data_IF_433094205466
#
_entry.id   IF_433094205466
#
_cell.length_a   1.000
_cell.length_b   1.000
_cell.length_c   1.000
_cell.angle_alpha   90.00
_cell.angle_beta   90.00
_cell.angle_gamma   90.00
#
_symmetry.space_group_name_H-M   'P 1'
#
loop_
_entity.id
_entity.type
_entity.pdbx_description
1 polymer ?
#
# COMPACT_ATOMS: atom_id res chain seq x y z
N UNK A 1 26.16 6.13 -4.93
CA UNK A 1 25.51 4.55 -4.75
C UNK A 1 24.19 4.11 -4.57
N UNK A 2 22.93 3.64 -5.04
CA UNK A 2 22.11 3.45 -3.81
C UNK A 2 22.22 2.20 -3.37
N UNK A 3 22.13 1.83 -2.00
CA UNK A 3 22.06 0.45 -1.46
C UNK A 3 20.60 -0.10 -1.68
N UNK A 4 21.61 -1.14 -2.16
CA UNK A 4 20.55 -2.12 -2.06
C UNK A 4 20.23 -3.26 -1.18
N UNK A 5 19.11 -2.60 -0.52
CA UNK A 5 19.09 -3.31 0.89
C UNK A 5 18.99 -5.08 0.25
N UNK A 6 19.46 -5.62 1.47
CA UNK A 6 19.71 -7.16 1.07
C UNK A 6 17.99 -7.51 1.22
N UNK A 7 18.07 -7.85 -0.10
CA UNK A 7 16.59 -9.25 -0.39
C UNK A 7 16.94 -9.82 0.80
N UNK A 8 16.54 -10.09 2.40
CA UNK A 8 16.38 -11.58 3.10
C UNK A 8 14.97 -12.22 2.20
N UNK A 9 15.58 -13.18 2.05
CA UNK A 9 14.38 -14.13 1.67
C UNK A 9 14.64 -14.98 3.00
N UNK A 10 12.72 -15.22 3.23
CA UNK A 10 12.37 -16.10 4.24
C UNK A 10 11.85 -17.33 4.05
N UNK A 11 12.11 -18.66 4.13
CA UNK A 11 11.47 -19.72 4.15
C UNK A 11 9.87 -19.92 4.64
N UNK A 12 8.82 -20.50 3.76
CA UNK A 12 7.81 -20.65 4.38
C UNK A 12 7.68 -21.98 3.86
N UNK A 13 7.04 -22.66 4.93
CA UNK A 13 7.13 -23.99 5.36
C UNK A 13 5.56 -24.22 5.51
N UNK A 14 4.78 -25.16 4.55
CA UNK A 14 3.12 -25.48 4.71
C UNK A 14 2.93 -26.95 4.42
N UNK A 15 1.42 -27.45 4.72
CA UNK A 15 1.35 -28.84 4.53
C UNK A 15 0.12 -28.64 3.50
N UNK A 16 -0.11 -29.40 2.30
CA UNK A 16 -1.25 -29.03 1.49
C UNK A 16 -1.95 -30.77 1.44
N UNK A 17 -3.42 -31.20 1.14
CA UNK A 17 -3.47 -32.11 0.56
C UNK A 17 -3.11 -32.31 -0.35
N UNK A 18 -2.96 -34.01 -1.13
CA UNK A 18 -2.52 -34.34 -2.13
C UNK A 18 -3.32 -34.05 -3.59
N UNK A 19 -4.41 -33.44 -3.22
CA UNK A 19 -5.19 -33.02 -4.28
C UNK A 19 -5.33 -31.50 -4.53
N UNK A 20 -4.73 -30.35 -3.84
CA UNK A 20 -5.00 -29.19 -4.12
C UNK A 20 -3.72 -28.93 -4.40
N UNK A 21 -1.98 -29.76 -3.74
CA UNK A 21 -0.68 -29.82 -4.69
C UNK A 21 -0.78 -30.03 -6.42
N UNK A 22 -1.74 -31.48 -6.49
CA UNK A 22 -2.14 -31.85 -7.97
C UNK A 22 -2.93 -30.49 -8.49
N UNK A 23 -3.74 -30.17 -8.59
CA UNK A 23 -4.09 -29.03 -8.59
C UNK A 23 -3.33 -27.39 -9.08
N UNK A 24 -2.40 -27.22 -8.09
CA UNK A 24 -1.15 -25.78 -7.88
C UNK A 24 -0.60 -26.79 -9.56
N UNK A 25 0.14 -27.77 -9.17
CA UNK A 25 0.70 -28.23 -10.13
C UNK A 25 0.04 -27.96 -11.66
N UNK A 26 -0.95 -28.54 -12.03
CA UNK A 26 -1.82 -28.22 -13.08
C UNK A 26 -1.35 -26.78 -13.63
N UNK A 27 -1.70 -26.03 -12.58
CA UNK A 27 -1.99 -24.52 -13.03
C UNK A 27 -0.56 -23.98 -13.06
N UNK A 28 0.22 -24.56 -12.02
CA UNK A 28 1.62 -23.83 -12.68
C UNK A 28 2.03 -23.86 -13.56
N UNK A 29 1.98 -25.60 -14.52
CA UNK A 29 2.12 -25.90 -15.96
C UNK A 29 1.47 -25.20 -17.19
N UNK A 30 -0.12 -24.97 -16.69
CA UNK A 30 -0.17 -24.20 -17.56
C UNK A 30 -0.09 -22.64 -17.66
N UNK A 31 0.59 -21.82 -16.58
CA UNK A 31 1.19 -21.01 -16.62
C UNK A 31 2.58 -20.94 -17.25
N UNK A 32 3.55 -21.88 -17.46
CA UNK A 32 4.84 -21.98 -18.00
C UNK A 32 5.66 -21.80 -16.49
N UNK A 33 5.19 -22.07 -15.48
CA UNK A 33 5.82 -21.59 -14.32
C UNK A 33 6.72 -22.39 -12.95
N UNK A 34 7.59 -22.45 -12.33
CA UNK A 34 7.62 -23.66 -11.32
C UNK A 34 6.36 -23.37 -10.34
N UNK A 35 6.32 -24.76 -9.13
CA UNK A 35 4.97 -24.49 -8.29
C UNK A 35 5.27 -23.64 -6.97
N UNK A 36 6.90 -23.22 -7.12
CA UNK A 36 7.52 -22.39 -6.03
C UNK A 36 7.06 -20.69 -6.38
N UNK A 37 7.26 -20.80 -8.02
CA UNK A 37 6.75 -19.26 -8.34
C UNK A 37 5.28 -19.39 -8.50
N UNK A 38 4.81 -20.17 -8.96
CA UNK A 38 3.01 -20.03 -9.05
C UNK A 38 2.37 -19.60 -7.18
N UNK A 39 2.66 -20.29 -6.42
CA UNK A 39 2.10 -20.28 -5.07
C UNK A 39 2.74 -18.61 -4.53
N UNK A 40 4.27 -18.49 -4.81
CA UNK A 40 4.75 -17.00 -4.38
C UNK A 40 3.70 -16.01 -4.42
N UNK A 41 4.00 -15.94 -6.30
CA UNK A 41 2.98 -15.10 -6.46
C UNK A 41 1.72 -14.97 -6.41
N UNK A 42 0.81 -16.02 -6.12
CA UNK A 42 -0.55 -16.44 -5.98
C UNK A 42 -0.44 -15.56 -4.15
N UNK A 43 0.45 -16.25 -3.77
CA UNK A 43 0.12 -15.47 -2.11
C UNK A 43 0.33 -14.06 -2.23
N UNK A 44 1.42 -13.51 -2.52
CA UNK A 44 1.87 -12.04 -2.91
C UNK A 44 0.64 -10.97 -3.21
N UNK A 45 0.08 -11.62 -4.25
CA UNK A 45 -1.50 -10.85 -5.06
C UNK A 45 -2.39 -11.33 -3.93
N UNK A 46 -2.31 -12.03 -3.55
CA UNK A 46 -3.46 -12.32 -2.58
C UNK A 46 -3.59 -11.42 -1.13
N UNK A 47 -2.40 -11.12 -0.83
CA UNK A 47 -2.10 -10.02 -0.24
C UNK A 47 -1.91 -8.61 -0.02
N UNK A 48 -1.62 -8.41 -1.05
CA UNK A 48 -1.97 -6.98 -1.60
C UNK A 48 -3.44 -6.70 -2.22
N UNK A 49 -4.25 -7.74 -2.46
CA UNK A 49 -5.93 -7.49 -2.87
C UNK A 49 -6.60 -7.06 -1.06
N UNK A 50 -6.17 -7.88 -0.18
CA UNK A 50 -6.21 -7.86 1.13
C UNK A 50 -6.25 -6.29 1.71
N UNK A 51 -4.65 -5.89 1.43
CA UNK A 51 -4.33 -4.41 1.91
C UNK A 51 -4.71 -3.70 1.20
N UNK A 52 -4.82 -3.22 -0.27
CA UNK A 52 -5.59 -2.40 -0.46
C UNK A 52 -6.99 -2.63 -0.37
N UNK A 53 -7.59 -3.25 -0.36
CA UNK A 53 -9.65 -3.34 0.40
C UNK A 53 -9.44 -2.54 1.73
N UNK A 54 -8.12 -2.57 2.93
CA UNK A 54 -8.00 -1.12 3.99
C UNK A 54 -7.87 0.26 3.28
N UNK A 55 -7.40 0.51 2.05
CA UNK A 55 -7.19 1.45 1.98
C UNK A 55 -8.40 2.32 1.29
N UNK A 56 -10.11 1.77 1.17
CA UNK A 56 -10.58 2.55 0.27
C UNK A 56 -11.28 3.32 1.66
N UNK A 57 -11.86 4.54 1.33
CA UNK A 57 -12.62 5.28 1.97
C UNK A 57 -13.76 5.36 1.12
N UNK A 58 -14.77 4.36 1.57
CA UNK A 58 -16.56 3.79 0.92
C UNK A 58 -17.04 5.61 0.82
N UNK A 59 -17.82 5.86 0.05
CA UNK A 59 -18.82 7.03 0.37
C UNK A 59 -19.88 6.89 -0.28
N UNK A 60 -21.22 7.52 -0.05
CA UNK A 60 -22.26 7.69 -0.49
C UNK A 60 -22.40 8.49 -2.02
N UNK A 61 -22.75 8.46 -2.77
CA UNK A 61 -22.74 8.99 -4.27
C UNK A 61 -22.88 10.72 -3.77
N UNK A 62 -24.05 10.60 -2.58
CA UNK A 62 -24.04 11.77 -2.75
C UNK A 62 -22.76 12.45 -1.65
N UNK A 63 -22.21 11.83 -0.49
CA UNK A 63 -21.10 12.45 0.02
C UNK A 63 -19.89 11.97 -1.03
N UNK A 64 -20.14 11.29 -2.32
CA UNK A 64 -18.96 11.71 -3.15
C UNK A 64 -19.07 13.25 -3.80
N UNK A 65 -20.23 13.50 -4.44
CA UNK A 65 -20.74 14.81 -5.06
C UNK A 65 -20.56 16.07 -3.85
N UNK A 66 -20.33 16.19 -2.46
CA UNK A 66 -20.11 16.92 -1.44
C UNK A 66 -18.59 16.62 -1.60
N UNK A 67 -17.72 16.05 -1.68
CA UNK A 67 -16.27 15.74 -1.40
C UNK A 67 -15.85 16.51 -3.10
N UNK A 68 -16.34 16.15 -3.85
CA UNK A 68 -15.75 16.45 -5.12
C UNK A 68 -16.46 18.21 -5.21
N UNK A 69 -17.39 18.47 -4.96
CA UNK A 69 -17.86 20.00 -4.93
C UNK A 69 -16.59 20.85 -3.95
N UNK A 70 -16.33 19.99 -2.75
CA UNK A 70 -15.06 20.87 -2.05
C UNK A 70 -13.78 21.06 -2.56
N UNK A 71 -13.62 19.70 -3.00
CA UNK A 71 -11.95 19.62 -4.00
C UNK A 71 -12.07 20.40 -5.53
N UNK A 72 -13.08 20.61 -5.89
CA UNK A 72 -13.23 22.03 -7.02
C UNK A 72 -13.35 23.46 -6.93
N UNK A 73 -13.26 23.65 -5.67
CA UNK A 73 -13.21 25.02 -5.20
C UNK A 73 -11.50 25.45 -4.94
N UNK A 74 -11.83 26.55 -5.47
CA UNK A 74 -10.53 27.58 -4.80
C UNK A 74 -10.07 27.29 -3.46
N UNK A 75 -8.72 26.47 -3.46
CA UNK A 75 -8.28 26.67 -2.05
C UNK A 75 -8.09 27.94 -1.39
N UNK A 76 -8.85 28.16 0.06
CA UNK A 76 -9.17 28.96 1.02
C UNK A 76 -7.85 29.01 2.11
N UNK A 77 -7.08 30.09 2.00
CA UNK A 77 -6.21 30.21 3.14
C UNK A 77 -6.75 30.18 4.27
N UNK A 78 -6.23 29.23 4.99
CA UNK A 78 -6.25 29.14 6.53
C UNK A 78 -5.09 29.83 6.99
N UNK A 79 -5.28 30.97 7.87
CA UNK A 79 -3.92 31.69 8.89
C UNK A 79 -3.24 30.84 9.49
N UNK A 80 -4.05 29.87 10.58
CA UNK A 80 -3.02 28.62 11.05
C UNK A 80 -2.23 27.48 10.46
N UNK A 81 -2.72 27.41 9.08
CA UNK A 81 -2.27 26.59 8.43
C UNK A 81 -1.05 26.92 7.53
N UNK A 82 -1.37 28.45 7.47
CA UNK A 82 0.15 29.10 6.79
C UNK A 82 1.09 29.19 7.94
N UNK A 83 0.62 29.68 8.75
CA UNK A 83 1.51 29.57 9.90
C UNK A 83 2.50 28.57 10.57
N UNK A 84 1.57 27.14 10.18
CA UNK A 84 2.33 25.63 10.29
C UNK A 84 3.27 25.39 9.34
N UNK A 85 2.86 26.06 8.10
CA UNK A 85 3.81 25.84 6.67
C UNK A 85 4.95 26.58 6.37
N UNK A 86 5.11 27.73 7.44
CA UNK A 86 6.28 28.91 7.13
C UNK A 86 6.93 28.39 8.39
N UNK A 87 6.40 27.47 9.55
CA UNK A 87 7.54 27.39 10.77
C UNK A 87 8.84 26.46 9.74
N UNK A 88 10.06 26.73 10.38
CA UNK A 88 10.86 26.40 10.10
C UNK A 88 10.42 24.59 10.45
N UNK A 89 11.75 23.58 9.76
CA UNK A 89 11.27 22.03 10.17
C UNK A 89 12.21 22.04 11.56
N UNK A 90 11.89 20.77 12.19
CA UNK A 90 12.43 21.12 13.61
C UNK A 90 14.07 20.41 13.50
N UNK A 91 14.33 21.00 12.12
CA UNK A 91 15.76 20.35 11.69
C UNK A 91 16.69 21.55 11.46
N UNK A 92 15.71 22.68 10.96
CA UNK A 92 16.35 24.01 10.20
C UNK A 92 16.97 25.32 11.17
N UNK A 93 17.83 25.99 10.68
CA UNK A 93 17.99 26.67 11.74
C UNK A 93 17.04 27.64 11.89
N UNK A 94 16.77 27.90 13.55
CA UNK A 94 15.91 29.05 13.42
C UNK A 94 14.48 28.23 14.11
N UNK A 95 14.29 26.77 14.43
CA UNK A 95 13.16 26.11 15.14
C UNK A 95 13.57 26.49 16.33
N UNK A 96 12.07 27.70 16.78
CA UNK A 96 11.48 27.74 18.36
C UNK A 96 10.39 26.29 18.46
N UNK A 97 10.64 25.38 19.20
CA UNK A 97 9.49 25.20 20.02
C UNK A 97 8.47 25.84 20.46
N UNK A 98 6.99 25.75 19.97
CA UNK A 98 5.66 26.76 20.80
C UNK A 98 6.17 25.90 22.25
N UNK A 99 6.40 26.41 23.17
CA UNK A 99 5.50 25.98 24.78
C UNK A 99 4.47 25.75 24.83
#
# INVERSE_FOLDING_TARGET
MVSTAERKEYPISMRLPEADVAMIDRAANLRGRSRTDFVRDAAVRAAEEVVMEQGLIRMSPEGFADFMEILSRPPTIVPEMMEVLKRPAPWEPGFEPKR
#
